data_IF_907565489033
#
_entry.id   IF_907565489033
#
_cell.length_a   1.000
_cell.length_b   1.000
_cell.length_c   1.000
_cell.angle_alpha   90.00
_cell.angle_beta   90.00
_cell.angle_gamma   90.00
#
_symmetry.space_group_name_H-M   'P 1'
#
loop_
_entity.id
_entity.type
_entity.pdbx_description
1 polymer ?
#
# COMPACT_ATOMS: atom_id res chain seq x y z
N UNK A 1 9.60 -24.97 1.48
CA UNK A 1 9.38 -23.41 0.67
C UNK A 1 8.43 -22.91 0.11
N UNK A 2 7.34 -22.19 0.70
CA UNK A 2 6.20 -21.40 0.21
C UNK A 2 6.84 -20.66 -1.11
N UNK A 3 6.67 -20.66 -1.73
CA UNK A 3 7.07 -19.65 -3.04
C UNK A 3 6.07 -18.36 -3.21
N UNK A 4 6.93 -17.18 -2.63
CA UNK A 4 6.31 -15.84 -3.06
C UNK A 4 6.16 -15.58 -3.99
N UNK A 5 4.59 -15.20 -4.58
CA UNK A 5 3.98 -14.66 -5.56
C UNK A 5 4.95 -13.38 -6.59
N UNK A 6 5.43 -13.19 -7.58
CA UNK A 6 6.23 -12.41 -8.36
C UNK A 6 5.39 -10.77 -7.71
N UNK A 7 4.36 -10.53 -6.94
CA UNK A 7 3.46 -9.51 -6.77
C UNK A 7 4.25 -9.60 -5.46
N UNK A 8 4.77 -10.49 -4.59
CA UNK A 8 5.03 -10.18 -3.09
C UNK A 8 6.37 -10.44 -3.09
N UNK A 9 7.28 -10.16 -3.69
CA UNK A 9 8.22 -10.20 -3.82
C UNK A 9 8.76 -8.94 -3.11
N UNK A 10 9.86 -9.32 -1.57
CA UNK A 10 10.31 -8.01 -1.02
C UNK A 10 11.83 -8.32 -1.11
N UNK A 11 12.43 -7.19 -0.36
CA UNK A 11 13.84 -7.80 -0.68
C UNK A 11 14.41 -8.50 0.42
N UNK A 12 15.79 -9.11 0.65
CA UNK A 12 15.97 -10.30 1.25
C UNK A 12 16.30 -9.83 2.91
N UNK A 13 15.73 -10.84 3.40
CA UNK A 13 15.65 -10.22 5.62
C UNK A 13 14.37 -9.62 5.87
N UNK A 14 13.91 -9.12 4.92
CA UNK A 14 11.98 -8.72 5.04
C UNK A 14 11.18 -10.32 5.95
N UNK A 15 11.68 -11.40 5.74
CA UNK A 15 11.35 -12.43 6.28
C UNK A 15 11.15 -12.71 8.14
N UNK A 16 12.31 -12.01 8.40
CA UNK A 16 12.75 -11.34 9.74
C UNK A 16 12.08 -10.15 10.61
N UNK A 17 11.09 -10.11 9.98
CA UNK A 17 10.48 -8.74 10.17
C UNK A 17 8.96 -9.06 9.84
N UNK A 18 8.54 -9.55 8.94
CA UNK A 18 7.21 -9.68 8.57
C UNK A 18 7.04 -11.51 8.89
N UNK A 19 6.76 -12.46 9.53
CA UNK A 19 6.79 -13.66 9.34
C UNK A 19 5.99 -14.84 8.78
N UNK A 20 4.77 -14.14 8.74
CA UNK A 20 3.79 -14.15 7.85
C UNK A 20 2.89 -12.85 6.83
N UNK A 21 2.41 -13.07 5.37
CA UNK A 21 2.46 -11.97 4.78
C UNK A 21 0.49 -12.93 4.21
N UNK A 22 0.23 -12.26 3.74
CA UNK A 22 -1.68 -12.92 2.87
C UNK A 22 -0.93 -12.25 2.15
N UNK A 23 -0.95 -13.00 0.73
CA UNK A 23 -0.37 -12.71 -0.66
C UNK A 23 -2.49 -12.65 -1.02
N UNK A 24 -3.48 -11.57 -0.60
CA UNK A 24 -4.69 -11.11 -0.71
C UNK A 24 -4.88 -9.89 -1.68
N UNK A 25 -3.87 -9.26 -1.78
CA UNK A 25 -4.41 -8.31 -2.45
C UNK A 25 -3.45 -8.23 -3.99
N UNK A 26 -4.94 -7.64 -4.67
CA UNK A 26 -4.07 -7.39 -6.22
C UNK A 26 -4.43 -5.74 -7.14
N UNK A 27 -3.42 -5.83 -7.92
CA UNK A 27 -3.66 -4.42 -9.03
C UNK A 27 -4.34 -4.50 -9.56
N UNK A 28 -5.80 -5.70 -9.95
CA UNK A 28 -6.45 -5.43 -11.44
C UNK A 28 -7.62 -4.77 -10.94
N UNK A 29 -7.88 -4.42 -11.90
CA UNK A 29 -9.10 -3.34 -12.06
C UNK A 29 -8.54 -1.69 -11.07
N UNK A 30 -7.50 -1.56 -11.04
CA UNK A 30 -6.64 -0.27 -10.06
C UNK A 30 -6.19 0.40 -10.81
N UNK A 31 -6.52 1.50 -10.82
CA UNK A 31 -5.83 3.28 -11.20
C UNK A 31 -4.26 3.00 -10.89
N UNK A 32 -3.30 3.41 -11.18
CA UNK A 32 -1.86 3.83 -10.63
C UNK A 32 -1.93 5.05 -9.10
N UNK A 33 -1.41 3.78 -8.70
CA UNK A 33 -1.37 4.87 -7.13
C UNK A 33 -0.46 3.70 -6.16
N UNK A 34 -0.97 4.30 -4.86
CA UNK A 34 -0.46 3.62 -3.95
C UNK A 34 -1.89 3.04 -3.06
N UNK A 35 -1.33 1.36 -2.39
CA UNK A 35 -2.43 0.91 -1.53
C UNK A 35 -2.28 0.20 -0.61
N UNK A 36 -2.56 0.78 0.51
CA UNK A 36 -2.61 -0.37 1.46
C UNK A 36 -3.12 -1.53 1.74
N UNK A 37 -2.43 -2.33 2.38
CA UNK A 37 -2.41 -3.73 2.71
C UNK A 37 -3.53 -4.53 4.04
N UNK A 38 -4.64 -4.08 3.86
CA UNK A 38 -5.24 -4.48 5.34
C UNK A 38 -4.98 -5.71 5.26
N UNK A 39 -5.23 -6.32 4.84
CA UNK A 39 -5.12 -8.20 5.13
C UNK A 39 -3.44 -8.32 6.19
N UNK A 40 -2.66 -7.27 5.60
CA UNK A 40 -1.09 -7.06 6.46
C UNK A 40 -1.07 -6.28 7.45
N UNK A 41 -2.13 -5.81 7.90
CA UNK A 41 -2.23 -4.86 9.15
C UNK A 41 -1.48 -3.68 8.83
N UNK A 42 -1.81 -3.73 7.49
CA UNK A 42 -1.55 -1.92 7.15
C UNK A 42 0.37 -1.65 7.00
N UNK A 43 1.52 -3.50 7.36
CA UNK A 43 2.50 -2.62 7.22
C UNK A 43 3.14 -2.97 6.00
N UNK A 44 2.09 -3.53 4.97
CA UNK A 44 2.44 -3.72 4.06
C UNK A 44 1.66 -2.19 2.54
N UNK A 45 2.10 -2.33 1.65
CA UNK A 45 1.85 -1.51 0.95
C UNK A 45 2.02 -1.59 -0.68
N UNK A 46 1.29 -1.57 -1.47
CA UNK A 46 1.22 -1.57 -2.94
C UNK A 46 1.08 -0.71 -4.27
N UNK A 47 2.15 -0.27 -4.91
CA UNK A 47 1.98 0.42 -5.96
C UNK A 47 1.49 -0.74 -7.27
N UNK A 48 0.43 0.01 -7.57
CA UNK A 48 -0.18 -0.56 -9.34
C UNK A 48 -0.13 0.13 -10.03
N UNK A 49 0.37 -0.26 -11.14
CA UNK A 49 0.71 0.04 -12.33
C UNK A 49 -0.22 -0.43 -13.38
N UNK A 50 -1.17 -0.43 -14.25
CA UNK A 50 -2.13 -0.52 -15.09
C UNK A 50 -0.94 -1.10 -16.15
N UNK A 51 -1.48 -2.47 -16.57
CA UNK A 51 -2.71 -2.71 -16.41
C UNK A 51 -2.80 -3.59 -15.08
N UNK A 52 -1.76 -4.21 -14.49
CA UNK A 52 -1.87 -5.24 -13.14
C UNK A 52 -0.56 -5.29 -13.22
N UNK A 53 0.28 -4.52 -13.43
CA UNK A 53 1.64 -4.46 -12.33
C UNK A 53 1.89 -3.84 -10.79
N UNK A 54 2.27 -5.31 -10.21
CA UNK A 54 2.38 -4.85 -8.72
C UNK A 54 3.56 -4.84 -7.89
N UNK A 55 3.97 -3.78 -7.31
CA UNK A 55 5.21 -3.96 -6.49
C UNK A 55 5.01 -3.72 -5.23
N UNK A 56 5.03 -4.26 -4.52
CA UNK A 56 4.97 -4.86 -2.53
C UNK A 56 6.04 -3.87 -2.31
N UNK A 57 5.23 -3.45 -1.26
CA UNK A 57 6.63 -2.89 -0.24
C UNK A 57 6.45 -3.02 1.45
N UNK A 58 7.31 -2.87 2.75
CA UNK A 58 7.00 -3.48 3.96
C UNK A 58 7.34 -1.67 4.35
N UNK A 59 6.62 -1.21 5.45
CA UNK A 59 6.96 0.16 6.07
C UNK A 59 8.07 -0.56 7.10
N UNK A 60 9.57 0.00 6.81
CA UNK A 60 10.42 0.24 8.31
C UNK A 60 9.36 -0.10 10.06
N UNK A 61 10.69 -0.35 10.61
CA UNK A 61 10.43 -0.16 12.22
C UNK A 61 9.18 -0.06 13.10
N UNK A 62 8.43 -0.95 12.50
CA UNK A 62 7.10 -1.52 13.12
C UNK A 62 5.97 -0.30 12.35
N UNK A 63 6.00 0.80 11.76
CA UNK A 63 5.37 1.73 11.21
C UNK A 63 4.02 1.08 10.13
N UNK A 64 2.75 1.54 10.37
CA UNK A 64 2.36 1.21 9.14
C UNK A 64 1.95 2.31 7.82
N UNK A 65 1.39 2.22 6.66
CA UNK A 65 1.20 3.00 5.58
C UNK A 65 0.01 3.56 5.58
N UNK A 66 0.27 4.82 6.24
CA UNK A 66 -0.98 5.68 6.15
C UNK A 66 -1.67 6.27 4.82
N UNK A 67 -2.86 5.55 4.12
CA UNK A 67 -3.04 5.79 2.65
C UNK A 67 -3.30 7.58 2.60
N UNK A 68 -4.45 8.51 3.36
CA UNK A 68 -4.32 8.84 3.55
C UNK A 68 -3.05 10.22 3.08
N UNK A 69 -1.89 9.69 3.59
CA UNK A 69 -1.02 10.71 3.44
C UNK A 69 -0.04 10.09 2.65
N UNK A 70 0.53 8.92 2.46
CA UNK A 70 0.81 7.97 1.47
C UNK A 70 2.59 8.04 1.84
N UNK A 71 2.18 8.28 3.33
CA UNK A 71 3.69 7.67 3.79
C UNK A 71 3.56 6.49 5.31
N UNK A 72 4.46 5.59 4.96
CA UNK A 72 5.06 4.95 6.07
C UNK A 72 5.16 6.30 7.85
N UNK A 73 4.14 5.26 8.56
CA UNK A 73 4.16 6.57 9.91
C UNK A 73 4.09 5.97 10.83
N UNK A 74 4.19 5.77 12.57
CA UNK A 74 3.91 5.60 13.67
C UNK A 74 2.35 5.36 13.12
N UNK A 75 1.37 3.96 13.98
CA UNK A 75 0.29 4.03 14.17
C UNK A 75 -0.78 5.08 14.57
N UNK A 76 0.11 5.09 15.81
CA UNK A 76 -0.58 6.24 16.63
C UNK A 76 -0.91 7.55 16.20
N UNK A 77 0.15 7.98 15.00
CA UNK A 77 -0.01 9.15 14.13
C UNK A 77 -1.06 8.69 12.87
N UNK A 78 -1.30 7.76 12.40
CA UNK A 78 -1.90 6.88 11.27
C UNK A 78 -3.15 7.18 11.29
N UNK A 79 -3.98 7.54 10.22
CA UNK A 79 -5.25 6.67 10.46
C UNK A 79 -5.23 5.63 10.39
N UNK A 80 -6.11 4.81 10.82
CA UNK A 80 -6.89 3.59 11.52
C UNK A 80 -7.08 2.66 10.10
N UNK A 81 -6.02 2.08 10.33
CA UNK A 81 -6.12 0.64 9.44
C UNK A 81 -7.78 0.27 8.57
N UNK A 82 -8.17 -0.24 9.41
CA UNK A 82 -9.65 -0.44 8.66
C UNK A 82 -9.85 0.71 8.02
N UNK A 83 -9.63 1.78 8.16
CA UNK A 83 -10.38 2.96 7.34
C UNK A 83 -9.60 3.19 6.45
N UNK A 84 -8.45 2.66 6.03
CA UNK A 84 -7.43 3.26 4.59
C UNK A 84 -8.00 2.97 3.39
N UNK A 85 -9.03 2.32 3.39
CA UNK A 85 -9.94 1.96 1.92
C UNK A 85 -10.42 2.81 1.83
N UNK A 86 -10.71 3.87 2.53
CA UNK A 86 -11.66 5.28 2.52
C UNK A 86 -10.86 6.43 1.33
N UNK A 87 -9.61 6.32 1.72
CA UNK A 87 -8.48 7.09 1.30
C UNK A 87 -8.27 7.01 -0.01
N UNK A 88 -8.73 5.35 -0.98
CA UNK A 88 -8.16 4.95 -2.19
C UNK A 88 -7.96 6.04 -2.79
N UNK A 89 -9.63 6.99 -3.15
CA UNK A 89 -9.87 8.29 -3.65
C UNK A 89 -8.09 9.13 -4.08
N UNK A 90 -7.36 9.32 -3.04
CA UNK A 90 -6.14 9.89 -3.35
C UNK A 90 -5.51 9.25 -4.41
N UNK A 91 -5.10 8.22 -4.55
CA UNK A 91 -4.69 7.84 -5.96
C UNK A 91 -5.47 8.66 -7.40
N UNK A 92 -6.27 9.06 -6.97
CA UNK A 92 -7.11 9.77 -8.71
C UNK A 92 -6.35 11.01 -8.41
N UNK A 93 -5.44 11.44 -7.89
CA UNK A 93 -4.59 13.01 -7.69
C UNK A 93 -2.88 12.81 -8.46
N UNK A 94 -3.01 11.49 -8.74
CA UNK A 94 -1.47 10.95 -9.62
C UNK A 94 -1.84 11.53 -11.27
N UNK A 95 -1.04 12.30 -11.65
CA UNK A 95 -0.62 12.83 -12.62
C UNK A 95 -1.60 13.94 -13.00
N UNK A 96 -2.70 14.46 -11.89
CA UNK A 96 -3.17 16.01 -11.96
C UNK A 96 -2.24 16.74 -11.76
N UNK A 97 -2.31 17.62 -12.53
CA UNK A 97 -1.70 19.06 -12.93
C UNK A 97 -2.43 20.57 -12.56
N UNK A 98 -3.96 20.20 -12.70
CA UNK A 98 -4.50 21.10 -12.23
C UNK A 98 -4.91 21.37 -10.70
N UNK A 99 -4.76 22.32 -10.02
CA UNK A 99 -4.57 22.12 -8.49
C UNK A 99 -6.52 21.80 -7.98
N UNK A 100 -6.96 22.57 -9.25
CA UNK A 100 -8.73 22.53 -8.79
C UNK A 100 -9.74 21.39 -8.63
N UNK A 101 -8.75 20.50 -9.31
CA UNK A 101 -9.04 19.03 -9.56
C UNK A 101 -9.03 18.05 -8.90
N UNK A 102 -7.79 18.68 -7.50
CA UNK A 102 -7.12 17.71 -6.78
C UNK A 102 -8.37 17.26 -5.78
N UNK A 103 -8.47 15.77 -5.38
CA UNK A 103 -8.89 15.49 -4.38
C UNK A 103 -9.00 15.70 -3.06
N UNK A 104 -9.64 16.51 -2.05
CA UNK A 104 -8.99 16.78 -0.83
C UNK A 104 -9.51 15.58 0.41
N UNK A 105 -9.12 15.27 1.22
CA UNK A 105 -10.03 14.40 2.54
C UNK A 105 -10.55 15.05 3.95
#
# INVERSE_FOLDING_TARGET
>A
VKRQSNAYRFASGVEFVVPEIRESFSCENRDYGYYTDIDNNCQVFHVCVPPAQQFSFFCPNTTIFDQRLLVCQDESFATPCREAERFYVINQNFGVTDPEKLITI
#
